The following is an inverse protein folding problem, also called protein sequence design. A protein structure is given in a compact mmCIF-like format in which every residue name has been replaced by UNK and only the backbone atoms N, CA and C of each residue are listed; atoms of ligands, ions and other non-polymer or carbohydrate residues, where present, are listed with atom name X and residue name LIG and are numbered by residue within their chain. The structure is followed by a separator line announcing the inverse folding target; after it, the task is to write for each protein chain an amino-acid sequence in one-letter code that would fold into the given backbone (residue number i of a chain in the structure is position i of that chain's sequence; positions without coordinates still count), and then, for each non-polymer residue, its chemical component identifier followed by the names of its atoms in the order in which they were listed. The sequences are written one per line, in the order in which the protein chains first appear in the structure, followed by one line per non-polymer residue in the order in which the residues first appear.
data_IF_433149912874
#
_entry.id   IF_433149912874
#
_cell.length_a   1.000
_cell.length_b   1.000
_cell.length_c   1.000
_cell.angle_alpha   90.00
_cell.angle_beta   90.00
_cell.angle_gamma   90.00
#
_symmetry.space_group_name_H-M   'P 1'
#
loop_
_entity.id
_entity.type
_entity.pdbx_description
1 polymer ?
#
# COMPACT_ATOMS: atom_id res chain seq x y z
N UNK A 1 23.71 -55.91 51.17
CA UNK A 1 24.29 -54.48 50.54
C UNK A 1 24.14 -55.19 49.21
N UNK A 2 23.45 -55.23 48.27
CA UNK A 2 23.14 -55.47 47.14
C UNK A 2 23.54 -54.61 45.98
N UNK A 3 24.55 -54.55 44.99
CA UNK A 3 24.87 -54.05 44.11
C UNK A 3 23.84 -53.73 43.08
N UNK A 4 23.58 -52.91 43.10
CA UNK A 4 22.37 -52.42 41.93
C UNK A 4 23.24 -51.69 40.19
N UNK A 5 23.19 -52.70 39.51
CA UNK A 5 23.35 -52.81 38.16
C UNK A 5 23.01 -50.93 37.59
N UNK A 6 24.31 -51.15 36.65
CA UNK A 6 24.65 -49.62 35.27
C UNK A 6 23.34 -50.06 34.48
N UNK A 7 22.56 -49.15 34.63
CA UNK A 7 21.97 -48.71 32.92
C UNK A 7 22.73 -47.93 32.42
N UNK A 8 23.30 -48.67 30.80
CA UNK A 8 23.12 -48.41 29.82
C UNK A 8 22.58 -47.38 28.86
N UNK A 9 23.74 -46.57 28.66
CA UNK A 9 22.79 -44.99 27.51
C UNK A 9 22.75 -45.63 26.47
N UNK A 10 21.37 -45.99 26.33
CA UNK A 10 21.03 -46.31 24.36
C UNK A 10 21.37 -44.95 23.94
N UNK A 11 22.64 -44.82 22.88
CA UNK A 11 22.83 -43.64 21.83
C UNK A 11 21.48 -43.21 21.42
N UNK A 12 20.60 -42.27 21.45
CA UNK A 12 19.98 -41.76 20.36
C UNK A 12 20.16 -41.35 18.66
N UNK A 13 19.86 -42.08 18.47
CA UNK A 13 20.63 -42.31 16.99
C UNK A 13 19.64 -40.78 16.32
N UNK A 14 20.35 -39.72 16.23
CA UNK A 14 20.18 -38.74 15.37
C UNK A 14 19.25 -39.46 13.81
N UNK A 15 18.55 -38.48 14.03
CA UNK A 15 17.82 -39.08 13.14
C UNK A 15 17.89 -37.63 12.13
N UNK A 16 18.74 -37.89 10.60
CA UNK A 16 18.81 -36.89 10.09
C UNK A 16 17.68 -36.39 9.21
N UNK A 17 16.63 -35.35 9.91
CA UNK A 17 15.69 -34.89 9.07
C UNK A 17 16.23 -34.41 8.13
N UNK A 18 16.51 -34.50 6.73
CA UNK A 18 17.03 -34.22 5.77
C UNK A 18 15.91 -33.06 5.36
N UNK A 19 15.10 -32.39 5.81
CA UNK A 19 14.59 -30.98 5.83
C UNK A 19 15.16 -30.04 4.89
N UNK A 20 14.48 -30.48 3.45
CA UNK A 20 14.53 -29.42 2.18
C UNK A 20 14.47 -27.64 3.06
N UNK A 21 15.78 -27.70 3.42
CA UNK A 21 15.73 -25.99 4.04
C UNK A 21 14.81 -25.17 3.03
N UNK A 22 13.59 -24.54 3.41
CA UNK A 22 12.54 -23.43 3.02
C UNK A 22 13.53 -22.56 2.30
N UNK A 23 13.60 -22.57 0.33
CA UNK A 23 13.88 -21.42 -0.19
C UNK A 23 13.52 -20.32 0.34
N UNK A 24 14.37 -19.38 0.88
CA UNK A 24 14.23 -18.05 1.50
C UNK A 24 14.54 -17.40 -0.08
N UNK A 25 13.42 -17.50 -0.69
CA UNK A 25 13.54 -16.09 -1.72
C UNK A 25 13.53 -14.73 -0.80
N UNK A 26 14.54 -14.28 -1.10
CA UNK A 26 14.72 -12.83 -0.70
C UNK A 26 14.07 -11.91 -1.22
N UNK A 27 13.23 -11.13 -0.08
CA UNK A 27 12.14 -9.94 -0.23
C UNK A 27 12.85 -8.96 -0.81
N UNK A 28 12.87 -7.92 -1.58
CA UNK A 28 13.61 -7.79 -1.88
C UNK A 28 12.69 -5.88 -1.87
N UNK A 29 13.33 -5.61 -1.24
CA UNK A 29 12.72 -4.00 -0.83
C UNK A 29 12.76 -3.20 -2.28
N UNK A 30 11.26 -2.65 -2.24
CA UNK A 30 11.00 -2.12 -3.57
C UNK A 30 12.09 -0.30 -3.71
N UNK A 31 12.21 -0.03 -5.05
CA UNK A 31 13.21 0.84 -4.80
C UNK A 31 12.66 2.24 -5.16
N UNK A 32 13.15 3.22 -5.19
CA UNK A 32 12.45 4.54 -5.50
C UNK A 32 13.79 5.31 -7.03
N UNK A 33 13.06 5.16 -7.68
CA UNK A 33 13.84 5.42 -8.88
C UNK A 33 13.38 6.62 -9.74
N UNK A 34 12.07 6.98 -8.93
CA UNK A 34 11.19 8.72 -9.40
C UNK A 34 10.48 9.40 -8.68
N UNK A 35 10.87 10.06 -8.04
CA UNK A 35 9.76 10.94 -7.56
C UNK A 35 8.27 11.72 -8.27
N UNK A 36 8.05 11.09 -9.49
CA UNK A 36 6.61 11.24 -9.67
C UNK A 36 5.78 10.75 -9.18
N UNK A 37 4.76 11.61 -9.28
CA UNK A 37 3.22 11.25 -8.36
C UNK A 37 3.10 9.04 -8.55
N UNK A 38 2.85 9.06 -9.44
CA UNK A 38 2.62 7.87 -9.90
C UNK A 38 3.68 7.01 -9.81
N UNK A 39 5.27 7.19 -9.84
CA UNK A 39 5.96 6.60 -9.39
C UNK A 39 5.75 6.14 -7.59
N UNK A 40 5.76 7.35 -7.36
CA UNK A 40 5.46 7.44 -5.53
C UNK A 40 4.25 6.31 -5.26
N UNK A 41 3.24 6.61 -5.75
CA UNK A 41 2.11 5.73 -5.45
C UNK A 41 2.46 3.74 -5.43
N UNK A 42 2.79 3.72 -6.33
CA UNK A 42 2.91 2.18 -7.09
C UNK A 42 4.33 2.24 -5.96
N UNK A 43 5.36 2.69 -5.95
CA UNK A 43 6.44 2.50 -4.46
C UNK A 43 5.62 2.22 -3.38
N UNK A 44 4.50 3.27 -3.17
CA UNK A 44 4.13 2.99 -1.52
C UNK A 44 3.02 1.60 -1.07
N UNK A 45 2.87 1.30 -2.09
CA UNK A 45 2.12 -0.32 -2.77
C UNK A 45 2.67 -1.38 -2.00
N UNK A 46 3.97 -1.31 -3.21
CA UNK A 46 4.84 -2.25 -2.71
C UNK A 46 5.79 -2.65 -1.11
N UNK A 47 6.03 -1.27 -0.65
CA UNK A 47 6.57 -0.83 0.35
C UNK A 47 5.61 -1.44 1.78
N UNK A 48 4.06 -0.94 1.39
CA UNK A 48 3.40 -1.81 2.28
C UNK A 48 3.57 -3.22 2.42
N UNK A 49 3.54 -3.85 1.19
CA UNK A 49 3.59 -5.66 1.03
C UNK A 49 4.95 -6.03 1.55
N UNK A 50 6.39 -5.33 1.13
CA UNK A 50 7.49 -5.47 1.70
C UNK A 50 7.71 -5.80 3.53
N UNK A 51 7.03 -4.47 4.01
CA UNK A 51 6.86 -4.04 4.92
C UNK A 51 6.23 -5.07 6.13
N UNK A 52 4.91 -5.37 5.40
CA UNK A 52 4.03 -6.57 5.96
C UNK A 52 4.79 -7.90 6.30
N UNK A 53 5.34 -8.10 5.21
CA UNK A 53 6.01 -9.68 4.94
C UNK A 53 7.83 -9.39 6.20
N UNK A 54 8.49 -8.39 6.33
CA UNK A 54 9.18 -8.32 7.24
C UNK A 54 8.63 -8.22 8.51
N UNK A 55 7.50 -7.44 9.06
CA UNK A 55 6.91 -7.60 10.18
C UNK A 55 6.72 -9.13 10.53
N UNK A 56 5.88 -10.17 9.56
CA UNK A 56 5.84 -11.37 9.76
C UNK A 56 7.11 -11.96 9.85
N UNK A 57 8.19 -11.77 9.12
CA UNK A 57 9.50 -12.54 9.74
C UNK A 57 10.23 -12.27 10.73
N UNK A 58 10.03 -11.00 11.36
CA UNK A 58 10.41 -10.77 12.95
C UNK A 58 9.95 -11.30 13.46
N UNK A 59 8.18 -11.43 13.63
CA UNK A 59 7.44 -12.18 14.53
C UNK A 59 8.20 -13.74 14.61
N UNK A 60 8.47 -14.73 13.35
CA UNK A 60 8.48 -15.84 13.73
C UNK A 60 10.34 -16.14 14.34
N UNK A 61 11.06 -14.78 13.55
CA UNK A 61 12.60 -14.94 13.96
C UNK A 61 13.08 -14.40 15.17
N UNK A 62 12.50 -13.30 16.07
CA UNK A 62 12.67 -12.56 16.91
C UNK A 62 13.69 -11.61 16.38
N UNK A 63 13.91 -11.10 15.16
CA UNK A 63 15.07 -10.15 14.57
C UNK A 63 13.94 -8.85 14.60
N UNK A 64 14.92 -7.93 15.04
CA UNK A 64 14.58 -6.41 15.60
C UNK A 64 13.98 -5.83 13.75
N UNK A 65 12.99 -5.68 13.90
CA UNK A 65 12.32 -5.02 12.75
C UNK A 65 13.10 -3.47 11.91
N UNK A 66 13.60 -3.01 12.71
CA UNK A 66 14.56 -1.45 12.35
C UNK A 66 15.65 -2.41 11.90
N UNK A 67 16.42 -3.05 12.35
CA UNK A 67 18.06 -3.87 11.67
C UNK A 67 17.32 -4.23 10.49
N UNK A 68 16.70 -4.92 9.97
CA UNK A 68 16.11 -5.78 8.85
C UNK A 68 15.20 -5.11 7.93
N UNK A 69 14.74 -4.23 8.39
CA UNK A 69 14.30 -3.44 7.50
C UNK A 69 14.78 -1.90 6.37
N UNK A 70 15.01 -2.06 4.91
CA UNK A 70 15.83 -0.61 4.33
C UNK A 70 15.03 0.36 4.65
N UNK A 71 15.73 1.22 5.13
CA UNK A 71 14.98 2.34 5.30
C UNK A 71 14.21 3.19 4.47
N UNK A 72 13.69 4.40 4.13
CA UNK A 72 13.27 5.01 2.88
C UNK A 72 14.39 5.95 2.20
N UNK A 73 15.18 6.29 2.96
CA UNK A 73 16.76 7.17 2.69
C UNK A 73 17.15 6.06 1.57
N UNK A 74 17.16 4.68 2.12
CA UNK A 74 18.02 3.56 1.47
C UNK A 74 16.96 3.09 0.16
N UNK A 75 15.81 3.61 0.48
CA UNK A 75 15.19 2.69 -0.80
C UNK A 75 15.38 3.39 -2.40
N UNK A 76 15.98 5.26 -2.16
CA UNK A 76 16.59 5.92 -3.23
C UNK A 76 17.12 5.48 -3.84
N UNK A 77 17.40 5.85 -5.24
CA UNK A 77 18.58 5.63 -6.02
C UNK A 77 19.36 7.36 -5.91
N UNK A 78 20.49 6.69 -5.14
CA UNK A 78 21.38 7.98 -4.47
C UNK A 78 21.37 8.98 -5.68
N UNK A 79 21.65 9.24 -6.77
CA UNK A 79 21.63 10.73 -7.32
C UNK A 79 20.10 10.90 -7.47
N UNK A 80 19.30 10.51 -7.62
CA UNK A 80 17.85 11.44 -7.36
C UNK A 80 17.64 11.71 -6.20
N UNK A 81 17.95 11.03 -4.95
CA UNK A 81 18.16 11.74 -3.80
C UNK A 81 18.90 12.93 -3.28
N UNK A 82 20.43 12.91 -4.23
CA UNK A 82 21.34 13.97 -4.08
C UNK A 82 20.43 15.02 -4.46
N UNK A 83 20.25 14.80 -5.74
CA UNK A 83 19.66 15.84 -6.93
C UNK A 83 18.24 16.39 -5.90
N UNK A 84 17.12 15.47 -5.44
CA UNK A 84 16.48 16.26 -5.12
C UNK A 84 16.19 17.01 -3.92
N UNK A 85 17.20 16.40 -2.97
CA UNK A 85 17.73 16.97 -1.37
C UNK A 85 18.28 18.74 -2.16
N UNK A 86 19.01 18.69 -2.86
CA UNK A 86 20.04 19.95 -3.45
C UNK A 86 18.54 20.77 -4.14
N UNK A 87 17.54 20.51 -4.99
CA UNK A 87 16.75 21.41 -5.89
C UNK A 87 15.48 21.56 -5.13
N UNK A 88 15.18 20.36 -4.33
CA UNK A 88 14.00 21.20 -3.60
C UNK A 88 14.24 21.69 -2.20
N UNK A 89 15.19 21.19 -1.48
CA UNK A 89 15.47 22.29 0.20
C UNK A 89 16.65 22.55 0.38
N UNK A 90 17.87 22.40 -0.87
CA UNK A 90 18.68 23.24 -0.51
C UNK A 90 19.69 23.07 0.45
N UNK A 91 19.62 21.25 0.91
CA UNK A 91 20.34 20.73 2.11
C UNK A 91 20.92 19.31 1.56
N UNK A 92 21.64 19.16 2.44
CA UNK A 92 22.57 17.90 1.94
C UNK A 92 21.61 16.59 2.13
N UNK A 93 21.97 15.80 1.41
CA UNK A 93 21.58 14.50 1.83
C UNK A 93 21.60 13.58 3.30
N UNK A 94 23.17 13.87 3.79
CA UNK A 94 23.45 14.13 5.09
C UNK A 94 22.47 14.28 5.90
N UNK A 95 21.67 15.68 5.94
CA UNK A 95 20.91 15.87 6.82
C UNK A 95 19.66 15.78 6.99
N UNK A 96 19.05 15.16 5.58
CA UNK A 96 18.11 14.06 5.87
C UNK A 96 17.35 13.25 6.31
N UNK A 97 16.15 13.06 7.07
CA UNK A 97 15.89 11.85 7.48
C UNK A 97 15.33 11.38 7.20
N UNK A 98 14.40 10.14 7.61
CA UNK A 98 13.46 9.06 7.20
C UNK A 98 12.21 9.73 6.88
N UNK A 99 12.00 10.85 8.52
CA UNK A 99 10.66 10.83 8.91
C UNK A 99 10.47 12.45 7.75
N UNK A 100 11.04 13.21 7.49
CA UNK A 100 11.08 14.37 6.37
C UNK A 100 10.93 13.52 4.87
N UNK A 101 11.85 12.44 4.48
CA UNK A 101 11.27 12.03 3.31
C UNK A 101 9.79 10.78 3.42
N UNK A 102 9.20 10.54 4.17
CA UNK A 102 8.06 10.32 4.38
C UNK A 102 6.49 11.24 4.14
N UNK A 103 7.10 12.06 4.75
CA UNK A 103 6.06 13.39 4.62
C UNK A 103 6.23 13.93 3.35
N UNK A 104 7.15 14.10 2.75
CA UNK A 104 7.77 14.68 1.51
C UNK A 104 6.62 13.66 0.67
N UNK A 105 6.87 12.48 0.24
CA UNK A 105 6.34 11.11 -0.64
C UNK A 105 4.97 11.56 -0.04
N UNK A 106 4.09 11.32 1.20
CA UNK A 106 2.77 11.58 1.67
C UNK A 106 2.42 12.99 0.92
N UNK A 107 3.52 14.04 0.90
CA UNK A 107 2.85 15.23 0.29
C UNK A 107 2.54 14.90 -1.16
N UNK A 108 3.34 14.67 -1.66
CA UNK A 108 3.16 14.43 -3.33
C UNK A 108 1.73 13.38 -3.80
N UNK A 109 1.69 12.31 -2.44
CA UNK A 109 1.29 11.38 -3.32
C UNK A 109 -0.41 11.81 -2.83
N UNK A 110 -0.61 12.49 -1.87
CA UNK A 110 -1.85 13.27 -1.47
C UNK A 110 -2.25 14.48 -2.24
N UNK A 111 -1.05 14.96 -3.03
CA UNK A 111 -1.47 16.22 -3.44
C UNK A 111 -2.02 15.91 -5.19
N UNK A 112 -3.20 16.98 -5.75
CA UNK A 112 -3.78 16.80 -6.99
C UNK A 112 -2.03 16.49 -7.86
N UNK A 113 -2.36 15.81 -8.98
CA UNK A 113 -0.96 15.57 -10.02
C UNK A 113 -0.78 16.98 -10.64
N UNK A 114 0.00 17.32 -10.85
CA UNK A 114 0.70 18.53 -11.28
C UNK A 114 -0.44 20.07 -10.63
N UNK A 115 -0.17 19.69 -9.75
CA UNK A 115 -1.40 20.97 -8.90
C UNK A 115 -2.24 21.82 -9.52
N UNK A 116 -3.07 20.60 -10.64
CA UNK A 116 -3.84 20.72 -11.75
C UNK A 116 -5.08 19.98 -11.43
N UNK A 117 -6.31 21.44 -11.19
CA UNK A 117 -7.28 20.25 -10.37
C UNK A 117 -8.04 19.55 -11.50
N UNK A 118 -7.94 18.06 -11.60
CA UNK A 118 -8.46 17.48 -13.29
C UNK A 118 -10.06 18.17 -12.42
N UNK A 119 -10.78 18.12 -14.35
CA UNK A 119 -12.29 18.01 -14.05
C UNK A 119 -12.52 16.59 -13.61
N UNK A 120 -12.65 16.77 -12.09
CA UNK A 120 -12.83 15.64 -11.60
C UNK A 120 -14.24 15.00 -12.04
N UNK A 121 -15.28 15.76 -12.20
CA UNK A 121 -16.70 15.16 -12.76
C UNK A 121 -15.96 14.33 -14.14
N UNK A 122 -15.34 15.09 -15.01
CA UNK A 122 -15.05 14.06 -16.29
C UNK A 122 -14.50 12.86 -16.50
N UNK A 123 -13.49 13.25 -15.05
CA UNK A 123 -12.56 12.04 -14.69
C UNK A 123 -13.27 10.67 -14.12
N UNK A 124 -14.18 11.20 -13.41
CA UNK A 124 -15.07 9.99 -12.50
C UNK A 124 -15.89 9.30 -13.73
N UNK A 125 -16.25 9.98 -14.40
CA UNK A 125 -17.19 9.72 -15.37
C UNK A 125 -16.57 9.03 -16.82
N UNK A 126 -15.49 9.11 -17.03
CA UNK A 126 -14.13 8.68 -18.01
C UNK A 126 -14.31 7.03 -17.53
N UNK A 127 -13.44 7.09 -15.86
CA UNK A 127 -12.98 5.78 -15.24
C UNK A 127 -13.48 5.08 -14.52
N UNK A 128 -14.52 5.48 -13.67
CA UNK A 128 -15.79 5.03 -12.53
C UNK A 128 -16.33 4.26 -13.71
N UNK A 129 -16.86 2.82 -13.68
CA UNK A 129 -18.01 1.92 -14.12
C UNK A 129 -17.98 0.97 -13.39
N UNK A 130 -19.45 0.19 -13.83
CA UNK A 130 -19.66 -0.65 -13.26
C UNK A 130 -19.36 -2.06 -14.01
N UNK A 131 -18.40 -2.97 -13.43
CA UNK A 131 -18.12 -3.96 -14.38
C UNK A 131 -19.13 -5.24 -14.24
N UNK A 132 -20.40 -4.60 -15.91
CA UNK A 132 -21.40 -5.44 -16.31
C UNK A 132 -21.40 -6.93 -16.62
N UNK A 133 -19.81 -7.35 -16.37
CA UNK A 133 -19.75 -8.77 -16.63
C UNK A 133 -19.60 -9.61 -15.46
N UNK A 134 -19.86 -8.55 -14.36
CA UNK A 134 -20.18 -9.46 -13.02
C UNK A 134 -21.18 -9.44 -12.65
N UNK A 135 -21.88 -10.90 -12.43
CA UNK A 135 -23.30 -11.67 -12.77
C UNK A 135 -23.93 -10.76 -10.52
N UNK A 136 -22.63 -11.11 -9.59
CA UNK A 136 -23.39 -11.11 -8.49
C UNK A 136 -23.12 -9.32 -8.15
N UNK A 137 -24.87 -9.40 -7.71
CA UNK A 137 -24.76 -7.61 -7.52
C UNK A 137 -24.18 -6.80 -6.70
N UNK A 138 -23.99 -7.42 -5.49
CA UNK A 138 -23.23 -7.09 -4.43
C UNK A 138 -21.52 -7.36 -4.96
N UNK A 139 -21.04 -7.90 -5.19
CA UNK A 139 -19.61 -7.75 -5.47
C UNK A 139 -19.52 -6.68 -6.74
N UNK A 140 -20.30 -6.40 -7.33
CA UNK A 140 -20.33 -5.31 -8.75
C UNK A 140 -20.19 -3.87 -7.78
N UNK A 141 -21.21 -3.63 -7.09
CA UNK A 141 -21.29 -2.66 -6.04
C UNK A 141 -20.01 -2.43 -5.22
N UNK A 142 -18.83 -3.20 -4.67
CA UNK A 142 -18.22 -3.31 -4.10
C UNK A 142 -16.73 -2.77 -5.35
N UNK A 143 -17.04 -3.83 -6.21
CA UNK A 143 -15.67 -3.31 -7.02
C UNK A 143 -15.99 -1.98 -7.64
N UNK A 144 -17.34 -0.78 -7.43
CA UNK A 144 -17.54 0.04 -7.95
C UNK A 144 -16.56 1.32 -7.41
N UNK A 145 -16.97 0.69 -5.68
CA UNK A 145 -16.35 1.98 -4.63
C UNK A 145 -14.67 1.30 -4.40
N UNK A 146 -14.37 0.15 -4.71
CA UNK A 146 -12.72 -0.13 -5.04
C UNK A 146 -12.02 0.59 -6.00
N UNK A 147 -12.86 0.59 -7.02
CA UNK A 147 -12.18 1.72 -7.68
C UNK A 147 -12.69 3.33 -7.75
N UNK A 148 -13.39 3.50 -7.20
CA UNK A 148 -13.35 4.72 -7.01
C UNK A 148 -12.39 5.28 -5.93
N UNK A 149 -12.18 4.24 -4.71
CA UNK A 149 -10.81 4.58 -3.95
C UNK A 149 -9.54 4.39 -5.08
N UNK A 150 -8.97 3.72 -5.98
CA UNK A 150 -8.20 3.30 -6.93
C UNK A 150 -7.68 4.98 -7.48
N UNK A 151 -9.02 5.32 -7.99
CA UNK A 151 -9.17 7.00 -8.82
C UNK A 151 -8.78 8.31 -8.15
N UNK A 152 -8.75 7.94 -6.93
CA UNK A 152 -8.68 8.72 -5.77
C UNK A 152 -6.95 8.98 -5.22
N UNK A 153 -6.40 7.55 -5.24
CA UNK A 153 -5.13 7.70 -4.91
C UNK A 153 -4.62 7.95 -6.12
N UNK A 154 -4.38 7.13 -7.45
CA UNK A 154 -4.28 8.08 -8.27
C UNK A 154 -4.04 9.08 -9.17
N UNK A 155 -5.17 9.99 -8.83
CA UNK A 155 -5.04 11.60 -9.54
C UNK A 155 -4.30 12.38 -7.90
N UNK A 156 -4.53 11.83 -6.80
CA UNK A 156 -3.92 12.62 -5.67
C UNK A 156 -5.62 13.21 -4.77
N UNK A 157 -6.51 12.95 -5.36
CA UNK A 157 -7.45 13.49 -4.44
C UNK A 157 -7.97 13.24 -2.93
N UNK A 158 -7.46 12.83 -2.45
CA UNK A 158 -7.74 12.60 -0.85
C UNK A 158 -8.33 13.95 -0.26
N UNK A 159 -7.32 14.82 -0.23
CA UNK A 159 -7.71 16.19 0.82
C UNK A 159 -8.67 16.99 -0.36
N UNK A 160 -9.52 16.55 -1.26
CA UNK A 160 -10.55 16.88 -1.77
C UNK A 160 -11.45 16.65 -1.20
N UNK A 161 -11.71 15.18 -0.62
CA UNK A 161 -12.80 14.59 0.21
C UNK A 161 -12.74 14.43 1.73
N UNK A 162 -11.85 14.92 2.34
CA UNK A 162 -11.20 14.67 3.56
C UNK A 162 -12.66 15.65 4.39
N UNK A 163 -13.38 16.97 3.67
CA UNK A 163 -14.22 17.77 4.77
C UNK A 163 -15.48 17.33 4.10
N UNK A 164 -16.50 17.41 5.04
CA UNK A 164 -17.93 17.40 5.34
C UNK A 164 -18.67 17.39 4.29
N UNK A 165 -18.19 19.09 3.17
CA UNK A 165 -18.27 19.45 2.09
C UNK A 165 -17.99 18.22 0.93
N UNK A 166 -16.76 17.96 1.03
CA UNK A 166 -16.03 16.72 -0.26
C UNK A 166 -16.79 15.51 -0.04
N UNK A 167 -16.69 14.99 1.48
CA UNK A 167 -17.71 13.81 1.24
C UNK A 167 -18.87 13.59 0.92
N UNK A 168 -19.61 15.10 0.86
CA UNK A 168 -21.20 15.26 0.02
C UNK A 168 -20.66 15.25 -1.93
N UNK A 169 -19.87 15.58 -1.64
CA UNK A 169 -19.37 16.22 -3.05
C UNK A 169 -19.13 14.61 -3.85
N UNK A 170 -18.13 13.74 -3.24
CA UNK A 170 -17.97 12.27 -3.56
C UNK A 170 -18.82 11.62 -3.20
N UNK A 171 -19.92 11.90 -2.95
CA UNK A 171 -21.42 10.94 -3.00
C UNK A 171 -21.69 11.13 -4.41
N UNK A 172 -21.72 12.86 -4.48
CA UNK A 172 -22.35 12.87 -5.65
C UNK A 172 -22.10 12.72 -7.18
N UNK A 173 -20.19 12.40 -6.91
CA UNK A 173 -19.81 12.25 -7.45
C UNK A 173 -19.91 10.77 -8.35
N UNK A 174 -20.38 9.48 -7.08
CA UNK A 174 -20.01 8.06 -7.28
C UNK A 174 -21.67 8.30 -7.95
N UNK A 175 -22.68 8.61 -7.75
CA UNK A 175 -24.38 8.83 -8.35
C UNK A 175 -24.08 9.33 -9.58
N UNK A 176 -23.86 10.68 -9.79
CA UNK A 176 -23.81 10.99 -11.21
C UNK A 176 -22.75 10.26 -12.36
N UNK A 177 -21.65 9.43 -11.74
CA UNK A 177 -20.94 8.56 -12.61
C UNK A 177 -21.47 7.35 -12.99
N UNK A 178 -22.55 6.83 -12.15
CA UNK A 178 -23.31 5.16 -12.29
C UNK A 178 -23.49 5.20 -14.42
N UNK A 179 -22.97 4.64 -14.86
CA UNK A 179 -23.40 4.33 -16.26
C UNK A 179 -23.37 2.52 -16.49
N UNK A 180 -24.52 2.13 -17.30
CA UNK A 180 -25.94 2.90 -18.10
C UNK A 180 -26.41 3.94 -17.25
N UNK A 181 -27.37 4.65 -17.33
CA UNK A 181 -28.19 5.64 -16.47
C UNK A 181 -29.81 5.09 -16.35
N UNK A 182 -29.91 3.66 -16.73
CA UNK A 182 -30.55 2.79 -16.30
C UNK A 182 -30.37 2.59 -15.34
N UNK A 183 -29.45 2.22 -14.16
CA UNK A 183 -28.97 1.97 -13.29
C UNK A 183 -29.14 2.87 -12.33
N UNK A 184 -29.17 4.35 -12.31
CA UNK A 184 -29.86 5.27 -11.30
C UNK A 184 -30.80 5.36 -10.96
N UNK A 185 -32.08 4.96 -12.11
CA UNK A 185 -33.56 4.85 -11.90
C UNK A 185 -33.94 3.59 -11.21
N UNK A 186 -34.09 3.80 -9.86
CA UNK A 186 -35.04 2.89 -8.99
C UNK A 186 -35.08 3.36 -7.51
N UNK A 187 -35.91 4.10 -7.18
CA UNK A 187 -36.28 3.99 -5.57
C UNK A 187 -36.15 2.44 -5.32
N UNK A 188 -35.14 2.02 -4.72
CA UNK A 188 -35.17 0.97 -4.05
C UNK A 188 -34.75 1.31 -2.39
N UNK A 189 -35.53 1.34 -1.40
CA UNK A 189 -34.92 2.04 -0.51
C UNK A 189 -34.01 1.44 0.16
N UNK A 190 -32.84 1.88 0.10
CA UNK A 190 -31.64 1.91 0.70
C UNK A 190 -31.45 2.49 1.75
N UNK A 191 -32.41 2.58 2.48
CA UNK A 191 -32.36 3.07 4.06
C UNK A 191 -31.15 2.81 4.76
N UNK A 192 -29.69 4.23 4.51
CA UNK A 192 -28.69 4.57 5.04
C UNK A 192 -28.51 5.45 6.74
N UNK A 193 -29.42 4.03 7.35
CA UNK A 193 -29.54 4.21 8.68
C UNK A 193 -29.96 3.09 9.19
N UNK A 194 -27.92 2.74 9.28
CA UNK A 194 -28.49 2.00 11.19
C UNK A 194 -26.50 1.89 11.40
#
# INVERSE_FOLDING_TARGET
MEPGSSKEKIPMKEREYGGAHPIFTPVLAPEITSTSHAALVQWRKERKVYEDIMRARCQTSGEDYAAVTRSVKDSFDRKLLETWCRLGWQVAVTEVDDNRLRSEIDNITNSVKNHTLPNVQALFKKELHFNLKESDVSERVLQYFISCERIIEEHGLHACFESKTGRKEKCSLLVNSVAPEGLKEKHIGINWKN
#
